data_IF_761508709068
#
_entry.id   IF_761508709068
#
_cell.length_a   1.000
_cell.length_b   1.000
_cell.length_c   1.000
_cell.angle_alpha   90.00
_cell.angle_beta   90.00
_cell.angle_gamma   90.00
#
_symmetry.space_group_name_H-M   'P 1'
#
loop_
_entity.id
_entity.type
_entity.pdbx_description
1 polymer ?
#
# COMPACT_ATOMS: atom_id res chain seq x y z
N UNK A 1 0.21 -3.31 6.50
CA UNK A 1 -0.26 -2.11 6.28
C UNK A 1 -0.01 -1.48 4.93
N UNK A 2 -0.66 -0.67 4.42
CA UNK A 2 -0.72 0.08 3.05
C UNK A 2 -0.69 1.17 3.45
N UNK A 3 0.48 1.92 3.24
CA UNK A 3 0.41 3.35 3.22
C UNK A 3 0.80 4.71 1.89
N UNK A 4 1.19 5.83 1.77
CA UNK A 4 0.98 6.78 0.84
C UNK A 4 2.11 7.11 0.81
N UNK A 5 3.06 6.86 0.43
CA UNK A 5 4.82 8.11 0.12
C UNK A 5 4.54 8.74 -0.88
N UNK A 6 4.85 9.89 -0.56
CA UNK A 6 5.06 11.04 -1.23
C UNK A 6 6.00 12.08 -1.33
N UNK A 7 6.43 12.60 -2.54
CA UNK A 7 7.44 13.66 -2.66
C UNK A 7 7.07 15.27 -2.08
N UNK A 8 7.14 15.50 -0.63
CA UNK A 8 6.45 16.89 -0.92
C UNK A 8 7.20 18.00 -1.76
N UNK A 9 8.11 17.80 -2.02
CA UNK A 9 9.04 18.88 -2.82
C UNK A 9 8.06 18.92 -4.35
N UNK A 10 8.01 17.07 -5.37
CA UNK A 10 6.88 17.35 -6.41
C UNK A 10 5.66 17.96 -5.90
N UNK A 11 5.03 17.48 -5.07
CA UNK A 11 3.69 18.52 -4.56
C UNK A 11 4.06 19.84 -4.34
N UNK A 12 4.37 20.63 -4.12
CA UNK A 12 4.89 21.42 -3.91
C UNK A 12 5.15 22.98 -4.79
N UNK A 13 6.20 22.09 -6.29
CA UNK A 13 6.24 22.18 -7.12
C UNK A 13 5.19 22.19 -8.24
N UNK A 14 4.02 21.16 -8.04
CA UNK A 14 2.59 21.42 -8.57
C UNK A 14 1.80 22.61 -8.17
N UNK A 15 2.29 23.28 -7.06
CA UNK A 15 1.25 24.38 -6.04
C UNK A 15 0.59 23.69 -4.81
N UNK A 16 0.78 22.53 -4.33
CA UNK A 16 -0.01 22.07 -3.37
C UNK A 16 1.12 22.19 -1.93
N UNK A 17 0.89 22.79 -1.05
CA UNK A 17 1.92 22.99 0.32
C UNK A 17 1.70 21.50 1.18
N UNK A 18 0.81 20.58 0.66
CA UNK A 18 0.49 19.26 1.46
C UNK A 18 0.41 18.70 0.32
N UNK A 19 0.46 17.81 0.56
CA UNK A 19 0.02 16.44 -0.05
C UNK A 19 -1.73 16.02 0.29
N UNK A 20 -2.63 16.53 -0.85
CA UNK A 20 -3.70 16.16 -0.80
C UNK A 20 -4.33 14.75 0.19
N UNK A 21 -5.57 15.14 1.04
CA UNK A 21 -5.68 14.02 1.85
C UNK A 21 -7.16 13.41 0.77
N UNK A 22 -7.93 13.67 0.12
CA UNK A 22 -8.60 13.16 -1.10
C UNK A 22 -8.77 12.90 -2.03
N UNK A 23 -8.97 11.99 -2.35
CA UNK A 23 -8.86 11.29 -4.03
C UNK A 23 -9.42 12.60 -5.01
N UNK A 24 -10.29 13.36 -4.72
CA UNK A 24 -10.76 14.32 -5.34
C UNK A 24 -9.35 15.28 -5.49
N UNK A 25 -9.03 15.81 -4.47
CA UNK A 25 -7.55 16.85 -5.05
C UNK A 25 -6.62 15.75 -6.06
N UNK A 26 -6.17 15.02 -5.67
CA UNK A 26 -5.64 14.18 -6.15
C UNK A 26 -5.87 13.92 -7.56
N UNK A 27 -7.26 13.89 -7.90
CA UNK A 27 -7.59 13.66 -9.34
C UNK A 27 -7.70 15.04 -10.44
N UNK A 28 -7.62 16.14 -9.63
CA UNK A 28 -7.29 17.67 -9.74
C UNK A 28 -5.80 17.92 -10.15
N UNK A 29 -5.26 17.05 -9.28
CA UNK A 29 -3.73 17.70 -9.68
C UNK A 29 -3.16 16.72 -10.57
N UNK A 30 -3.96 15.44 -11.08
CA UNK A 30 -3.23 14.61 -12.11
C UNK A 30 -2.78 15.36 -13.61
N UNK A 31 -3.31 16.19 -13.92
CA UNK A 31 -3.09 16.59 -15.32
C UNK A 31 -1.73 17.86 -15.49
N UNK A 32 -1.55 18.30 -13.49
CA UNK A 32 -0.15 19.04 -13.47
C UNK A 32 0.74 18.28 -13.39
N UNK A 33 0.70 17.01 -12.89
CA UNK A 33 1.88 15.91 -12.88
C UNK A 33 1.71 15.36 -14.68
N UNK A 34 1.08 14.79 -15.17
CA UNK A 34 1.18 14.49 -16.52
C UNK A 34 1.91 15.94 -17.42
N UNK A 35 1.34 16.99 -17.48
CA UNK A 35 2.39 18.17 -18.14
C UNK A 35 3.74 18.10 -18.04
N UNK A 36 4.20 17.75 -17.02
CA UNK A 36 5.41 17.24 -16.06
C UNK A 36 6.07 15.66 -16.81
N UNK A 37 5.17 15.25 -17.28
CA UNK A 37 5.62 13.46 -17.80
C UNK A 37 5.80 12.30 -16.49
N UNK A 38 5.26 12.94 -15.39
CA UNK A 38 5.60 12.22 -14.39
C UNK A 38 3.83 11.42 -13.94
N UNK A 39 3.98 10.64 -13.27
CA UNK A 39 2.38 9.89 -12.56
C UNK A 39 2.05 10.38 -11.46
N UNK A 40 1.30 10.62 -11.51
CA UNK A 40 1.11 11.55 -9.60
C UNK A 40 0.92 10.54 -8.99
N UNK A 41 0.81 9.48 -9.01
CA UNK A 41 0.97 7.81 -7.96
C UNK A 41 1.35 6.56 -8.94
N UNK A 42 2.34 6.21 -8.77
CA UNK A 42 3.02 5.25 -9.56
C UNK A 42 2.43 4.21 -8.62
N UNK A 43 2.15 2.74 -9.62
CA UNK A 43 1.43 1.65 -9.27
C UNK A 43 2.35 0.48 -10.04
N UNK A 44 2.90 -0.73 -9.93
CA UNK A 44 2.76 -2.01 -10.71
C UNK A 44 2.37 -2.80 -10.21
N UNK A 45 1.79 -3.58 -11.14
CA UNK A 45 0.38 -4.13 -10.90
C UNK A 45 0.49 -5.91 -12.07
N UNK A 46 1.94 -5.68 -12.52
CA UNK A 46 1.85 -6.98 -13.26
C UNK A 46 1.32 -8.03 -12.41
N UNK A 47 1.75 -8.07 -11.26
CA UNK A 47 1.62 -9.53 -10.66
C UNK A 47 0.02 -9.56 -10.05
N UNK A 48 -0.73 -8.46 -10.16
CA UNK A 48 -1.99 -8.23 -9.72
C UNK A 48 -2.32 -7.82 -8.02
N UNK A 49 -1.41 -9.04 -7.20
CA UNK A 49 -1.47 -8.23 -6.06
C UNK A 49 -1.47 -7.04 -5.01
N UNK A 50 -0.37 -6.21 -5.93
CA UNK A 50 0.10 -4.81 -5.55
C UNK A 50 -1.85 -3.64 -5.40
N UNK A 51 -2.56 -4.10 -6.22
CA UNK A 51 -3.98 -3.37 -6.42
C UNK A 51 -4.77 -3.82 -5.69
N UNK A 52 -5.06 -5.66 -5.18
CA UNK A 52 -5.40 -6.21 -4.34
C UNK A 52 -5.19 -5.87 -3.03
N UNK A 53 -3.88 -5.89 -2.60
CA UNK A 53 -4.01 -5.97 -1.19
C UNK A 53 -3.32 -4.79 -0.76
N UNK A 54 -2.93 -3.81 -1.25
CA UNK A 54 -2.43 -2.74 -1.19
C UNK A 54 -3.72 -1.42 -1.44
N UNK A 55 -4.50 -1.54 -2.04
CA UNK A 55 -5.70 -0.66 -2.18
C UNK A 55 -6.81 -0.67 -2.22
N UNK A 56 -7.74 -2.19 -3.21
CA UNK A 56 -8.81 -2.32 -2.61
C UNK A 56 -9.19 -3.23 -1.13
N UNK A 57 -7.80 -3.77 -0.48
CA UNK A 57 -8.16 -4.04 0.70
C UNK A 57 -8.40 -2.77 1.95
N UNK A 58 -8.08 -1.77 1.63
CA UNK A 58 -7.76 -0.48 2.25
C UNK A 58 -9.22 0.77 1.79
N UNK A 59 -9.24 0.81 0.62
CA UNK A 59 -10.00 1.76 0.14
C UNK A 59 -11.64 1.07 0.38
N UNK A 60 -11.43 -0.10 -0.11
CA UNK A 60 -12.68 -1.21 0.10
C UNK A 60 -13.59 -0.90 1.69
N UNK A 61 -12.61 -1.26 2.74
CA UNK A 61 -12.67 -0.64 4.07
C UNK A 61 -13.51 0.46 3.77
N UNK A 62 -13.36 1.48 3.64
CA UNK A 62 -13.86 2.63 3.28
C UNK A 62 -15.26 2.55 3.37
N UNK A 63 -15.43 2.20 2.22
CA UNK A 63 -16.80 1.95 1.65
C UNK A 63 -18.06 1.31 2.34
N UNK A 64 -17.22 -0.01 2.61
CA UNK A 64 -17.70 -1.42 3.80
C UNK A 64 -18.05 -1.34 5.17
N UNK A 65 -16.54 -0.96 5.72
CA UNK A 65 -16.53 -0.80 6.74
C UNK A 65 -16.40 -2.52 7.18
N UNK A 66 -15.77 -2.41 8.45
CA UNK A 66 -15.31 -3.67 8.97
C UNK A 66 -16.38 -4.74 9.64
N UNK A 67 -17.36 -4.53 9.81
CA UNK A 67 -18.52 -5.36 10.06
C UNK A 67 -19.18 -5.88 8.99
N UNK A 68 -18.64 -5.08 7.64
CA UNK A 68 -18.82 -6.41 6.40
C UNK A 68 -17.73 -7.36 6.04
N UNK A 69 -16.73 -6.63 6.55
CA UNK A 69 -15.73 -7.38 6.05
C UNK A 69 -15.94 -8.92 7.24
N UNK A 70 -16.40 -8.48 8.54
CA UNK A 70 -15.98 -9.62 9.16
C UNK A 70 -17.27 -10.97 9.12
N UNK A 71 -18.43 -10.08 8.02
CA UNK A 71 -19.62 -10.64 7.94
C UNK A 71 -19.06 -11.28 6.43
N UNK A 72 -18.38 -10.98 6.04
CA UNK A 72 -17.54 -12.02 4.47
C UNK A 72 -16.69 -12.96 5.06
N UNK A 73 -15.98 -12.97 6.17
CA UNK A 73 -15.04 -13.85 6.97
C UNK A 73 -15.99 -14.85 7.51
N UNK A 74 -16.69 -14.59 8.26
CA UNK A 74 -18.02 -15.45 9.17
C UNK A 74 -18.99 -16.78 7.84
N UNK A 75 -19.49 -15.74 7.01
CA UNK A 75 -19.81 -16.55 5.83
C UNK A 75 -20.92 -16.82 6.27
N UNK A 76 -21.45 -16.02 7.25
CA UNK A 76 -22.91 -16.10 7.77
C UNK A 76 -24.13 -15.44 7.07
N UNK A 77 -23.75 -14.95 5.89
CA UNK A 77 -24.86 -14.20 4.68
C UNK A 77 -25.12 -13.03 5.22
N UNK A 78 -24.45 -12.54 6.15
CA UNK A 78 -24.75 -10.46 6.18
C UNK A 78 -24.32 -9.83 5.51
N UNK A 79 -23.53 -10.49 4.94
CA UNK A 79 -22.32 -9.34 4.26
C UNK A 79 -22.27 -10.59 2.56
N UNK A 80 -22.38 -9.22 1.43
CA UNK A 80 -22.31 -10.73 -0.25
C UNK A 80 -21.41 -9.19 -0.74
N UNK A 81 -20.37 -9.80 -1.59
CA UNK A 81 -19.66 -9.06 -2.80
C UNK A 81 -20.53 -8.36 -3.69
N UNK A 82 -21.98 -8.27 -3.29
CA UNK A 82 -22.91 -7.77 -4.11
C UNK A 82 -23.11 -6.64 -3.82
N UNK A 83 -23.60 -6.58 -2.22
CA UNK A 83 -23.62 -5.55 -1.58
C UNK A 83 -23.61 -4.35 -2.33
N UNK A 84 -23.94 -3.25 -2.62
CA UNK A 84 -23.75 -1.82 -2.87
C UNK A 84 -22.72 -1.02 -2.30
N UNK A 85 -21.74 -1.00 -1.20
CA UNK A 85 -20.90 -0.20 -0.70
C UNK A 85 -19.64 -0.80 -1.38
N UNK A 86 -19.95 -2.60 -1.64
CA UNK A 86 -18.20 -2.79 -2.09
C UNK A 86 -18.90 -2.76 -3.49
N UNK A 87 -19.87 -2.78 -4.69
CA UNK A 87 -20.00 -2.19 -6.23
C UNK A 87 -19.75 -0.64 -5.83
N UNK A 88 -19.81 -0.11 -5.45
CA UNK A 88 -19.84 1.51 -5.16
C UNK A 88 -17.92 1.31 -4.97
N UNK A 89 -17.17 0.55 -4.04
CA UNK A 89 -15.78 0.59 -4.05
C UNK A 89 -15.23 0.13 -5.36
N UNK A 90 -15.49 -0.82 -5.84
CA UNK A 90 -15.34 -1.11 -7.20
C UNK A 90 -15.35 -0.29 -8.30
N UNK A 91 -16.20 0.45 -8.36
CA UNK A 91 -16.55 1.54 -9.35
C UNK A 91 -15.41 2.85 -9.10
N UNK A 92 -15.03 2.68 -8.17
CA UNK A 92 -14.08 4.13 -7.47
C UNK A 92 -12.64 3.83 -7.87
N UNK A 93 -12.34 2.17 -7.75
CA UNK A 93 -10.77 1.48 -8.40
C UNK A 93 -10.87 1.47 -9.71
N UNK A 94 -12.17 1.13 -10.10
CA UNK A 94 -12.39 1.29 -12.22
C UNK A 94 -11.71 2.73 -12.61
N UNK A 95 -13.00 4.07 -11.79
CA UNK A 95 -12.22 5.23 -12.15
C UNK A 95 -10.67 5.66 -11.78
N UNK A 96 -10.17 5.20 -10.66
CA UNK A 96 -8.79 5.45 -10.04
C UNK A 96 -7.95 4.81 -11.64
N UNK A 97 -8.47 3.65 -11.76
CA UNK A 97 -7.69 3.24 -12.86
C UNK A 97 -7.72 4.23 -14.63
N UNK A 98 -8.69 4.81 -14.39
CA UNK A 98 -9.24 5.24 -15.59
C UNK A 98 -8.79 7.26 -16.00
N UNK A 99 -8.84 7.77 -14.35
CA UNK A 99 -8.23 8.33 -14.24
C UNK A 99 -7.20 9.67 -14.40
N UNK A 100 -6.03 8.77 -14.84
CA UNK A 100 -4.59 9.12 -15.47
C UNK A 100 -4.00 9.21 -14.29
N UNK A 101 -4.09 9.34 -12.92
CA UNK A 101 -3.42 9.41 -11.92
C UNK A 101 -2.44 8.57 -11.68
N UNK A 102 -2.65 7.08 -12.12
CA UNK A 102 -1.72 6.49 -12.37
C UNK A 102 -0.66 6.50 -13.77
N UNK A 103 0.46 5.53 -13.76
CA UNK A 103 1.55 5.38 -14.90
C UNK A 103 1.00 4.89 -15.94
N UNK A 104 0.30 4.77 -16.87
CA UNK A 104 -0.32 4.14 -17.93
C UNK A 104 0.47 2.69 -18.36
N UNK A 105 1.38 2.51 -17.88
CA UNK A 105 1.82 0.73 -17.95
C UNK A 105 1.76 0.45 -16.90
N UNK A 106 0.55 0.93 -15.88
CA UNK A 106 1.29 -0.06 -14.49
C UNK A 106 0.66 -1.24 -14.51
N UNK A 107 -0.20 -2.35 -15.40
CA UNK A 107 -0.58 -3.32 -15.17
C UNK A 107 0.41 -4.30 -16.16
N UNK A 108 1.87 -3.53 -16.61
CA UNK A 108 2.90 -4.07 -17.44
C UNK A 108 4.03 -4.01 -16.40
N UNK A 109 4.28 -3.07 -15.54
CA UNK A 109 5.76 -3.13 -14.47
C UNK A 109 5.07 -3.91 -13.19
N UNK A 110 6.34 -4.59 -12.38
CA UNK A 110 5.82 -4.98 -11.66
C UNK A 110 6.16 -4.02 -10.21
N UNK A 111 5.73 -4.89 -9.27
CA UNK A 111 5.85 -3.69 -8.08
C UNK A 111 6.99 -3.07 -7.51
N UNK A 112 8.09 -3.66 -7.57
CA UNK A 112 9.28 -3.33 -7.54
C UNK A 112 9.83 -2.18 -8.52
N UNK A 113 9.39 -2.20 -10.00
CA UNK A 113 9.54 -1.13 -10.78
C UNK A 113 8.87 0.28 -10.37
N UNK A 114 7.34 0.16 -10.04
CA UNK A 114 6.97 1.38 -9.50
C UNK A 114 7.80 1.73 -8.46
N UNK A 115 8.23 1.47 -7.64
CA UNK A 115 9.47 1.45 -6.40
C UNK A 115 10.23 2.34 -6.95
N UNK A 116 10.84 1.61 -7.92
CA UNK A 116 12.32 2.18 -8.44
C UNK A 116 11.84 3.28 -8.83
N UNK A 117 10.28 3.50 -9.59
CA UNK A 117 9.86 4.82 -10.16
C UNK A 117 10.04 6.15 -9.57
N UNK A 118 9.37 5.60 -8.02
CA UNK A 118 9.23 6.36 -6.96
C UNK A 118 10.56 7.06 -6.86
N UNK A 119 11.32 5.86 -6.12
CA UNK A 119 12.99 6.24 -5.85
C UNK A 119 13.86 6.83 -6.58
N UNK A 120 13.29 7.32 -7.78
CA UNK A 120 14.39 8.21 -8.91
C UNK A 120 13.34 9.28 -9.08
N UNK A 121 12.51 9.67 -8.25
CA UNK A 121 11.79 10.50 -8.42
C UNK A 121 10.94 10.89 -9.40
N UNK A 122 10.62 9.87 -10.61
CA UNK A 122 10.11 10.00 -11.34
C UNK A 122 8.30 9.69 -11.20
N UNK A 123 7.97 9.61 -9.92
CA UNK A 123 6.35 9.80 -9.57
C UNK A 123 6.62 10.74 -8.31
N UNK A 124 4.88 12.07 -8.10
CA UNK A 124 5.22 11.92 -7.00
C UNK A 124 4.54 11.27 -5.97
N UNK A 125 4.00 10.66 -6.00
CA UNK A 125 3.41 9.64 -4.95
C UNK A 125 3.60 7.91 -4.93
N UNK A 126 3.70 7.24 -4.70
CA UNK A 126 3.58 5.69 -4.51
C UNK A 126 2.55 5.14 -3.40
N UNK A 127 2.11 4.15 -3.55
CA UNK A 127 0.72 3.55 -2.87
C UNK A 127 1.90 2.01 -2.37
N UNK A 128 2.14 1.63 -1.28
CA UNK A 128 2.77 0.15 -1.24
C UNK A 128 2.90 -0.08 0.18
N UNK A 129 3.02 -1.49 0.70
CA UNK A 129 3.04 -1.77 2.24
C UNK A 129 4.30 -0.95 2.74
N UNK A 130 4.04 -1.24 4.06
CA UNK A 130 5.18 -1.02 5.01
C UNK A 130 6.65 -1.38 4.79
N UNK A 131 7.18 -2.08 4.00
CA UNK A 131 7.88 -2.41 3.71
C UNK A 131 8.67 -2.25 2.73
N UNK A 132 8.13 -1.12 1.62
CA UNK A 132 8.66 0.14 1.03
C UNK A 132 9.23 0.97 1.79
N UNK A 133 9.45 1.26 2.89
CA UNK A 133 10.43 2.09 4.12
C UNK A 133 11.77 1.25 3.52
N UNK A 134 11.96 0.18 3.82
CA UNK A 134 13.35 -0.37 3.73
C UNK A 134 13.90 -0.32 2.37
N UNK A 135 13.14 -0.58 1.01
CA UNK A 135 13.60 0.39 -0.15
C UNK A 135 13.98 1.64 -0.25
N UNK A 136 13.13 2.40 0.22
CA UNK A 136 13.20 3.84 0.29
C UNK A 136 14.17 4.52 0.43
N UNK A 137 14.83 3.91 1.96
CA UNK A 137 15.67 4.74 2.53
C UNK A 137 17.36 3.81 1.86
N UNK A 138 17.08 2.78 1.37
CA UNK A 138 18.37 1.94 0.91
C UNK A 138 18.39 2.83 -0.64
N UNK A 139 17.16 2.42 -1.53
CA UNK A 139 17.90 2.75 -2.65
C UNK A 139 17.03 4.11 -3.52
N UNK A 140 16.11 4.97 -2.61
CA UNK A 140 15.81 6.37 -2.90
C UNK A 140 16.84 7.13 -3.23
N UNK A 141 16.89 8.23 -4.21
CA UNK A 141 17.92 9.32 -3.99
C UNK A 141 18.09 10.81 -3.37
N UNK A 142 19.20 10.81 -2.54
CA UNK A 142 19.20 11.85 -1.39
C UNK A 142 17.74 12.79 -1.21
N UNK A 143 17.78 13.11 -2.68
CA UNK A 143 16.86 14.37 -3.13
C UNK A 143 14.89 13.51 -2.48
N UNK A 144 14.87 12.78 -3.05
CA UNK A 144 13.34 11.52 -2.42
C UNK A 144 13.82 11.38 -1.50
N UNK A 145 14.42 11.24 -0.68
CA UNK A 145 14.60 10.37 1.19
C UNK A 145 14.34 12.00 1.56
N UNK A 146 14.88 13.32 1.37
CA UNK A 146 14.83 13.69 2.21
C UNK A 146 13.15 14.48 2.10
N UNK A 147 12.59 14.27 1.03
CA UNK A 147 11.23 14.95 0.45
C UNK A 147 10.12 13.83 1.16
N UNK A 148 10.75 12.60 1.00
CA UNK A 148 9.49 11.62 1.47
C UNK A 148 8.67 12.01 2.79
N UNK A 149 7.44 11.99 2.34
CA UNK A 149 6.57 12.02 3.60
C UNK A 149 5.69 10.58 3.75
N UNK A 150 5.13 9.87 4.88
CA UNK A 150 4.54 9.23 4.70
C UNK A 150 2.72 9.29 5.24
N UNK A 151 1.73 8.96 4.38
CA UNK A 151 0.45 9.26 5.35
C UNK A 151 -0.10 8.08 5.01
N UNK A 152 -1.61 8.37 5.66
CA UNK A 152 -2.95 6.96 5.37
C UNK A 152 -3.16 7.54 4.01
N UNK A 153 -3.79 6.41 2.87
CA UNK A 153 -4.21 6.85 1.89
C UNK A 153 -5.58 7.77 1.75
N UNK A 154 -5.62 8.43 0.79
CA UNK A 154 -6.81 9.33 1.13
C UNK A 154 -8.07 8.87 1.07
N UNK A 155 -8.95 9.96 1.41
CA UNK A 155 -10.11 9.47 1.39
C UNK A 155 -11.06 9.55 -0.01
N UNK A 156 -11.65 8.63 -0.38
CA UNK A 156 -12.70 8.68 -1.25
C UNK A 156 -13.76 8.74 -1.01
N UNK A 157 -14.27 9.71 -2.79
CA UNK A 157 -15.56 10.72 -2.58
C UNK A 157 -17.04 9.02 -2.06
N UNK A 158 -17.85 9.72 -1.32
CA UNK A 158 -19.02 8.73 -1.22
C UNK A 158 -18.51 7.99 -0.22
N UNK A 159 -17.30 7.72 -0.09
CA UNK A 159 -17.23 6.41 1.29
C UNK A 159 -17.17 7.30 2.33
N UNK A 160 -18.34 6.49 3.52
CA UNK A 160 -18.95 6.62 4.79
C UNK A 160 -18.53 4.90 5.40
N UNK A 161 -19.15 4.24 5.00
CA UNK A 161 -18.66 2.81 5.78
C UNK A 161 -17.22 2.21 6.68
N UNK A 162 -16.54 2.78 6.20
CA UNK A 162 -15.37 2.98 7.41
C UNK A 162 -14.85 4.07 8.18
N UNK A 163 -13.77 3.60 9.20
CA UNK A 163 -13.29 4.94 9.85
C UNK A 163 -12.31 5.38 8.79
N UNK A 164 -12.01 7.01 7.90
CA UNK A 164 -10.87 7.41 6.95
C UNK A 164 -9.43 7.52 7.37
N UNK A 165 -9.27 7.03 8.80
CA UNK A 165 -8.18 6.76 9.55
C UNK A 165 -7.56 5.19 10.12
N UNK A 166 -8.37 4.74 9.69
CA UNK A 166 -8.04 3.41 9.69
C UNK A 166 -6.77 2.68 9.09
N UNK A 167 -6.13 1.85 8.64
CA UNK A 167 -4.90 1.05 8.06
C UNK A 167 -5.38 -0.12 8.06
N UNK A 168 -5.65 -0.83 6.79
CA UNK A 168 -5.44 -2.25 6.47
C UNK A 168 -4.04 -2.65 7.03
N UNK A 169 -4.53 -3.96 8.11
CA UNK A 169 -3.49 -4.31 8.40
C UNK A 169 -4.25 -6.12 8.22
N UNK A 170 -3.12 -7.06 7.77
CA UNK A 170 -3.08 -8.26 8.08
C UNK A 170 -2.12 -8.96 8.53
N UNK A 171 -2.36 -10.06 9.30
CA UNK A 171 -0.91 -10.84 9.74
C UNK A 171 -0.50 -11.48 8.32
N UNK A 172 0.41 -11.25 7.48
CA UNK A 172 0.77 -11.30 6.12
C UNK A 172 1.85 -12.68 5.93
N UNK A 173 2.59 -12.87 6.90
CA UNK A 173 3.79 -13.79 6.79
C UNK A 173 3.87 -14.25 7.99
N UNK A 174 4.02 -15.74 7.82
CA UNK A 174 4.24 -16.63 9.09
C UNK A 174 5.38 -17.68 8.79
N UNK A 175 6.28 -17.93 9.87
CA UNK A 175 6.81 -19.40 9.79
C UNK A 175 6.50 -20.44 10.09
N UNK A 176 6.51 -21.28 9.78
CA UNK A 176 5.44 -22.66 10.11
C UNK A 176 6.84 -23.88 9.96
N UNK A 177 6.88 -24.58 10.80
CA UNK A 177 7.53 -25.83 10.81
C UNK A 177 6.62 -26.95 10.23
N UNK A 178 7.33 -27.36 9.42
CA UNK A 178 6.46 -28.58 8.99
C UNK A 178 6.47 -29.93 9.64
N UNK A 179 5.07 -30.03 10.06
CA UNK A 179 4.70 -31.27 11.00
C UNK A 179 5.51 -32.64 10.45
N UNK A 180 6.12 -33.20 9.57
CA UNK A 180 6.54 -33.99 9.16
C UNK A 180 8.71 -34.43 9.90
N UNK A 181 9.04 -33.36 10.49
CA UNK A 181 10.01 -33.29 10.78
C UNK A 181 9.57 -33.93 12.34
N UNK A 182 10.93 -34.81 12.86
CA UNK A 182 11.21 -34.95 13.54
C UNK A 182 12.59 -35.06 14.27
N UNK A 183 12.60 -35.43 16.00
CA UNK A 183 14.12 -35.48 16.67
C UNK A 183 14.76 -34.27 16.08
N UNK A 184 16.45 -33.90 15.97
CA UNK A 184 16.70 -33.22 16.19
C UNK A 184 16.90 -32.19 14.94
N UNK A 185 16.02 -32.53 13.39
CA UNK A 185 15.60 -31.61 12.90
C UNK A 185 14.90 -30.55 12.99
N UNK A 186 13.68 -31.21 13.72
CA UNK A 186 12.31 -30.65 14.37
C UNK A 186 12.73 -29.79 15.43
N UNK A 187 13.56 -29.65 16.40
CA UNK A 187 14.51 -28.90 17.40
C UNK A 187 14.52 -27.55 16.78
N UNK A 188 15.61 -28.19 16.02
CA UNK A 188 16.84 -27.01 15.33
C UNK A 188 15.55 -26.40 14.56
N UNK A 189 14.64 -26.78 13.09
CA UNK A 189 13.48 -25.69 13.27
C UNK A 189 13.14 -25.09 14.04
N UNK A 190 12.62 -25.98 14.97
CA UNK A 190 11.27 -24.50 15.88
C UNK A 190 12.32 -23.76 16.76
N UNK A 191 13.72 -23.80 17.03
CA UNK A 191 14.85 -22.78 17.18
C UNK A 191 14.71 -21.75 16.15
N UNK A 192 15.40 -21.99 14.71
CA UNK A 192 15.11 -21.19 13.82
C UNK A 192 13.84 -20.40 13.81
N UNK A 193 13.49 -21.04 13.92
CA UNK A 193 11.53 -20.05 13.93
C UNK A 193 11.33 -19.08 14.80
N UNK A 194 11.68 -19.35 16.32
CA UNK A 194 11.79 -18.68 17.42
C UNK A 194 12.83 -17.50 17.53
N UNK A 195 13.94 -17.89 17.04
CA UNK A 195 15.17 -17.00 16.61
C UNK A 195 14.35 -15.74 15.45
N UNK A 196 13.75 -15.74 14.01
CA UNK A 196 13.25 -15.02 13.72
C UNK A 196 12.29 -14.09 14.38
N UNK A 197 11.56 -14.72 15.17
CA UNK A 197 10.76 -13.58 15.56
C UNK A 197 10.79 -13.05 17.05
N UNK A 198 12.26 -13.25 17.56
CA UNK A 198 12.87 -13.44 18.49
C UNK A 198 13.11 -11.48 18.77
N UNK A 199 13.26 -11.18 19.63
CA UNK A 199 13.14 -9.86 20.39
C UNK A 199 15.08 -8.87 19.41
N UNK A 200 15.79 -9.84 19.51
CA UNK A 200 17.07 -9.25 18.64
C UNK A 200 17.13 -9.13 17.56
N UNK A 201 16.52 -10.13 17.12
CA UNK A 201 16.25 -9.83 15.30
C UNK A 201 15.38 -8.75 14.93
N UNK A 202 14.20 -8.67 15.70
CA UNK A 202 13.22 -7.67 15.65
C UNK A 202 13.99 -6.36 15.10
N UNK A 203 14.80 -5.91 16.83
CA UNK A 203 15.94 -4.97 17.09
C UNK A 203 16.34 -4.89 15.77
N UNK A 204 17.13 -5.81 15.19
CA UNK A 204 17.64 -5.58 14.05
C UNK A 204 17.24 -5.25 13.05
N UNK A 205 16.53 -5.79 12.95
CA UNK A 205 15.08 -5.41 11.25
C UNK A 205 15.15 -3.77 11.41
N UNK A 206 14.29 -3.42 13.03
CA UNK A 206 14.38 -2.20 13.39
C UNK A 206 15.04 -1.32 12.41
N UNK A 207 16.34 -1.35 13.33
CA UNK A 207 17.00 -0.52 13.70
C UNK A 207 18.14 -0.29 11.95
N UNK A 208 18.30 -1.41 11.30
CA UNK A 208 19.04 -1.92 10.25
C UNK A 208 17.94 -1.39 9.02
N UNK A 209 16.88 -1.65 9.04
CA UNK A 209 16.51 -1.54 8.00
C UNK A 209 14.73 -0.44 7.78
N UNK A 210 14.41 -0.09 8.83
CA UNK A 210 13.03 0.66 9.67
C UNK A 210 12.24 -0.55 9.50
N UNK A 211 11.94 -1.75 9.72
CA UNK A 211 11.10 -2.72 9.59
C UNK A 211 10.91 -3.17 10.68
N UNK A 212 9.60 -2.76 11.56
CA UNK A 212 8.87 -2.83 12.63
C UNK A 212 7.69 -4.14 13.07
#
# INVERSE_FOLDING_TARGET
>A
TSLMFSNKKLWADAGYETVPATFDEIFAAAPKFSEKGIPTIALGNKDNWPYESCWISCLGDRFTGTAWFNGIVARDGSAKFTDPAFVDALKFTKALGQSGVLNADFNSISHDESISMYNQGKSASLVSGYWAVANIIGNATPEVKENTVISLLPQPAGASGGDPNSLSNASGWFVAVNNKLEGAKREAAIKAAFELYGVDYCDYMGQTYGML
#
